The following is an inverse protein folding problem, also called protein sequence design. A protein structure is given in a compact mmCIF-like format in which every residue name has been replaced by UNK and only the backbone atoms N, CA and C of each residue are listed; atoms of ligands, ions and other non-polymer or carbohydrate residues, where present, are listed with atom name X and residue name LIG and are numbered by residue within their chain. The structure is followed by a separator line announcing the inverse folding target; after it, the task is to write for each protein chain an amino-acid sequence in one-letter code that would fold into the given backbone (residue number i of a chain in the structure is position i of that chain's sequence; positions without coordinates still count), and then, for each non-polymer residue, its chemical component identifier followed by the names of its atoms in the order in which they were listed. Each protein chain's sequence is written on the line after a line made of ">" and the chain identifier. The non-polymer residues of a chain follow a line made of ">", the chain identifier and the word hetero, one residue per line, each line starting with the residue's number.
data_IF_817290672373
#
_entry.id   IF_817290672373
#
_cell.length_a   1.000
_cell.length_b   1.000
_cell.length_c   1.000
_cell.angle_alpha   90.00
_cell.angle_beta   90.00
_cell.angle_gamma   90.00
#
_symmetry.space_group_name_H-M   'P 1'
#
loop_
_entity.id
_entity.type
_entity.pdbx_description
1 polymer ?
#
# COMPACT_ATOMS: atom_id res chain seq x y z
N UNK A 1 -2.16 11.76 0.39
CA UNK A 1 -3.35 11.42 0.20
C UNK A 1 -3.97 10.74 0.70
N UNK A 2 -3.71 9.42 1.35
CA UNK A 2 -4.33 8.54 1.79
C UNK A 2 -4.66 9.23 3.27
N UNK A 3 -3.62 10.15 4.13
CA UNK A 3 -3.25 10.70 5.41
C UNK A 3 -2.89 9.46 6.22
N UNK A 4 -2.59 8.78 5.96
CA UNK A 4 -1.94 7.32 6.38
C UNK A 4 -0.08 7.55 6.65
N UNK A 5 0.81 6.86 7.40
CA UNK A 5 1.89 6.58 7.62
C UNK A 5 2.42 5.32 6.53
N UNK A 6 3.95 6.08 5.66
CA UNK A 6 3.87 4.66 5.05
C UNK A 6 4.84 4.18 5.40
N UNK A 7 4.81 2.61 6.12
CA UNK A 7 5.23 1.82 6.27
C UNK A 7 6.78 1.27 6.28
N UNK A 8 7.61 1.32 5.30
CA UNK A 8 8.24 0.25 4.64
C UNK A 8 8.48 -0.91 5.32
N UNK A 9 9.35 -1.90 4.47
CA UNK A 9 9.79 -3.31 4.69
C UNK A 9 11.16 -2.61 4.19
N UNK A 10 12.25 -3.74 5.45
CA UNK A 10 13.64 -3.19 5.19
C UNK A 10 14.54 -4.68 3.92
N UNK A 11 13.61 -5.52 3.91
CA UNK A 11 13.55 -6.75 2.90
C UNK A 11 12.69 -5.64 1.40
N UNK A 12 14.10 -5.94 0.62
CA UNK A 12 13.96 -5.38 -0.54
C UNK A 12 13.07 -6.14 -1.75
N UNK A 13 13.11 -7.42 -1.30
CA UNK A 13 12.16 -8.52 -2.04
C UNK A 13 10.98 -8.94 -0.72
N UNK A 14 9.70 -8.20 -0.81
CA UNK A 14 8.62 -9.19 -0.61
C UNK A 14 8.10 -10.15 -0.77
N UNK A 15 8.13 -10.76 -2.14
CA UNK A 15 7.46 -11.93 -2.53
C UNK A 15 8.33 -12.88 -1.97
N UNK A 16 9.79 -13.19 -1.93
CA UNK A 16 10.26 -14.10 -1.97
C UNK A 16 10.06 -14.56 -0.27
N UNK A 17 10.32 -13.47 0.53
CA UNK A 17 10.19 -13.23 2.41
C UNK A 17 7.93 -13.64 2.20
N UNK A 18 7.19 -13.31 1.52
CA UNK A 18 6.12 -13.52 1.02
C UNK A 18 5.93 -15.20 1.32
N UNK A 19 6.66 -15.93 0.36
CA UNK A 19 6.86 -17.41 0.09
C UNK A 19 7.33 -18.26 0.96
N UNK A 20 8.59 -17.49 1.31
CA UNK A 20 9.19 -18.19 3.11
C UNK A 20 8.74 -18.27 3.98
N UNK A 21 7.34 -17.15 4.37
CA UNK A 21 6.35 -17.24 5.41
C UNK A 21 5.31 -18.25 5.37
N UNK A 22 4.88 -18.35 4.23
CA UNK A 22 4.05 -19.62 3.74
C UNK A 22 4.44 -20.85 3.52
N UNK A 23 5.82 -20.86 3.45
CA UNK A 23 6.55 -22.10 4.05
C UNK A 23 7.14 -22.53 5.21
N UNK A 24 7.47 -21.95 6.12
CA UNK A 24 7.19 -21.92 7.30
C UNK A 24 6.21 -22.21 8.41
N UNK A 25 4.84 -21.65 7.86
CA UNK A 25 3.44 -22.19 8.12
C UNK A 25 3.05 -23.36 7.61
N UNK A 26 3.57 -23.24 6.51
CA UNK A 26 2.98 -24.88 5.78
C UNK A 26 3.49 -26.00 6.57
N UNK A 27 5.08 -26.26 6.98
CA UNK A 27 5.87 -26.94 7.11
C UNK A 27 5.50 -27.12 8.97
N UNK A 28 4.61 -26.29 9.27
CA UNK A 28 4.23 -26.20 10.96
C UNK A 28 5.34 -25.69 12.10
N UNK A 29 6.55 -24.97 11.24
CA UNK A 29 7.73 -24.43 12.25
C UNK A 29 7.14 -23.35 12.89
N UNK A 30 5.75 -22.58 12.12
CA UNK A 30 4.80 -21.44 12.75
C UNK A 30 3.84 -21.71 13.05
N UNK A 31 2.95 -21.75 13.79
CA UNK A 31 1.38 -21.95 13.91
C UNK A 31 0.65 -21.48 13.21
N UNK A 32 0.64 -19.90 13.15
CA UNK A 32 0.05 -19.10 12.14
C UNK A 32 1.12 -18.15 11.68
N UNK A 33 -0.11 -17.76 10.74
CA UNK A 33 0.69 -16.36 9.63
C UNK A 33 1.62 -15.05 10.28
N UNK A 34 0.53 -14.90 11.58
CA UNK A 34 0.89 -13.61 12.26
C UNK A 34 2.19 -13.70 12.82
N UNK A 35 2.11 -15.11 13.81
CA UNK A 35 3.58 -15.52 14.59
C UNK A 35 4.70 -15.60 13.51
N UNK A 36 4.45 -15.91 12.49
CA UNK A 36 5.57 -15.85 11.47
C UNK A 36 5.93 -15.04 10.75
N UNK A 37 5.05 -13.84 10.70
CA UNK A 37 5.26 -12.95 10.07
C UNK A 37 5.68 -11.71 11.26
N UNK A 38 5.77 -11.74 12.36
CA UNK A 38 6.62 -11.06 13.60
C UNK A 38 7.73 -11.54 13.66
N UNK A 39 7.71 -12.98 13.73
CA UNK A 39 9.30 -13.37 14.12
C UNK A 39 10.29 -13.45 11.94
N UNK A 40 9.64 -12.77 11.32
CA UNK A 40 10.07 -13.02 9.95
C UNK A 40 10.20 -11.49 8.88
N UNK A 41 9.87 -10.51 9.72
CA UNK A 41 9.20 -9.18 8.68
C UNK A 41 10.28 -8.24 9.96
N UNK A 42 11.29 -8.08 8.96
CA UNK A 42 11.90 -6.45 9.49
C UNK A 42 11.14 -5.45 8.76
N UNK A 43 10.52 -4.31 9.95
CA UNK A 43 10.03 -2.80 9.70
C UNK A 43 11.32 -1.85 9.26
N UNK A 44 11.10 -1.34 8.45
CA UNK A 44 11.93 -0.49 7.51
C UNK A 44 11.70 1.12 8.38
N UNK A 45 11.90 2.05 7.40
CA UNK A 45 11.68 3.53 7.60
C UNK A 45 10.20 3.68 7.35
N UNK A 46 9.48 5.08 8.55
CA UNK A 46 8.70 4.93 8.69
C UNK A 46 8.34 6.60 7.94
N UNK A 47 7.41 6.30 6.85
CA UNK A 47 7.41 8.13 6.26
C UNK A 47 5.98 8.49 6.95
N UNK A 48 6.35 9.22 7.32
CA UNK A 48 5.19 10.01 8.67
C UNK A 48 4.64 10.56 7.42
N UNK A 49 3.26 11.22 7.80
CA UNK A 49 1.96 11.77 7.22
C UNK A 49 2.85 13.33 7.55
N UNK A 50 2.50 14.56 6.23
CA UNK A 50 2.28 15.64 6.29
C UNK A 50 0.96 16.14 6.73
N UNK A 51 0.78 17.18 7.80
CA UNK A 51 -0.25 17.46 7.89
C UNK A 51 -0.92 18.98 7.10
N UNK A 52 0.23 19.31 6.85
CA UNK A 52 0.18 20.94 6.54
C UNK A 52 0.18 20.56 4.47
N UNK A 53 0.31 19.17 4.20
CA UNK A 53 0.07 19.03 2.69
C UNK A 53 -1.51 18.70 2.73
N UNK A 54 -2.03 18.37 3.55
CA UNK A 54 -3.60 17.89 3.60
C UNK A 54 -4.20 18.52 2.89
N UNK A 55 -4.62 19.05 3.17
CA UNK A 55 -5.57 20.46 2.29
C UNK A 55 -5.53 20.33 0.83
N UNK A 56 -4.07 20.86 0.28
CA UNK A 56 -3.73 20.88 -0.98
C UNK A 56 -3.61 19.42 -1.79
N UNK A 57 -3.27 18.14 -1.11
CA UNK A 57 -3.72 17.16 -1.58
C UNK A 57 -5.54 16.86 -1.98
N UNK A 58 -6.07 17.05 -0.89
CA UNK A 58 -7.51 16.88 -0.98
C UNK A 58 -7.91 17.88 -2.36
N UNK A 59 -7.61 19.02 -2.15
CA UNK A 59 -7.82 19.64 -3.66
C UNK A 59 -7.76 19.37 -4.89
N UNK A 60 -6.03 18.71 -5.36
CA UNK A 60 -5.53 17.77 -6.22
C UNK A 60 -6.48 16.40 -6.64
N UNK A 61 -7.09 15.64 -5.34
CA UNK A 61 -7.79 14.65 -5.26
C UNK A 61 -8.97 14.72 -6.15
N UNK A 62 -10.03 15.86 -5.73
CA UNK A 62 -11.06 16.69 -6.43
C UNK A 62 -11.02 17.03 -8.26
N UNK A 63 -9.97 17.47 -8.01
CA UNK A 63 -9.36 17.68 -9.91
C UNK A 63 -9.40 16.40 -10.67
N UNK A 64 -8.71 15.45 -9.98
CA UNK A 64 -8.32 13.65 -10.56
C UNK A 64 -9.95 13.12 -10.46
N UNK A 65 -10.71 13.41 -9.85
CA UNK A 65 -12.38 13.22 -10.23
C UNK A 65 -12.84 13.51 -11.22
N UNK A 66 -12.93 14.86 -11.29
CA UNK A 66 -13.01 15.63 -12.46
C UNK A 66 -12.39 15.33 -13.84
N UNK A 67 -11.39 15.00 -13.85
CA UNK A 67 -10.93 14.73 -15.16
C UNK A 67 -11.49 13.11 -15.84
N UNK A 68 -11.16 12.78 -14.57
CA UNK A 68 -12.16 11.14 -14.93
C UNK A 68 -13.60 11.25 -15.08
N UNK A 69 -14.64 11.89 -14.27
CA UNK A 69 -15.81 12.04 -15.42
C UNK A 69 -15.82 13.10 -16.42
N UNK A 70 -14.84 13.75 -17.00
CA UNK A 70 -14.53 14.40 -18.22
C UNK A 70 -14.47 13.28 -19.60
N UNK A 71 -13.27 12.05 -19.20
CA UNK A 71 -13.04 11.31 -19.82
C UNK A 71 -14.15 10.46 -19.96
N UNK A 72 -14.92 9.74 -18.91
CA UNK A 72 -16.08 9.11 -19.43
C UNK A 72 -16.82 9.77 -20.24
N UNK A 73 -17.48 10.97 -20.16
CA UNK A 73 -18.60 11.70 -20.66
C UNK A 73 -17.53 12.10 -22.21
N UNK A 74 -16.73 12.17 -22.31
CA UNK A 74 -15.87 11.70 -24.05
C UNK A 74 -15.91 10.81 -24.53
N UNK A 75 -15.80 9.46 -23.84
CA UNK A 75 -15.77 8.25 -24.14
C UNK A 75 -16.92 7.72 -24.58
N UNK A 76 -17.99 8.25 -23.88
CA UNK A 76 -19.34 7.82 -23.85
C UNK A 76 -20.18 8.61 -25.89
N UNK A 77 -19.20 9.64 -25.79
CA UNK A 77 -19.57 10.46 -27.09
C UNK A 77 -19.03 9.91 -28.38
N UNK A 78 -17.65 9.31 -28.18
CA UNK A 78 -17.22 8.36 -29.41
C UNK A 78 -17.81 7.49 -29.72
N UNK A 79 -18.51 6.82 -28.56
CA UNK A 79 -19.03 5.17 -28.79
C UNK A 79 -20.32 5.46 -30.70
#
# INVERSE_FOLDING_TARGET
>A
MTGCDIHLMQEEDAVTLGAAISGAVASGAWGDFTSACKAMVEAGEVIQVNPQRREFLERKYRVYLTLWEQQQAVNQLMQ
#
